data_IF_735306050124
#
_entry.id   IF_735306050124
#
_cell.length_a   1.000
_cell.length_b   1.000
_cell.length_c   1.000
_cell.angle_alpha   90.00
_cell.angle_beta   90.00
_cell.angle_gamma   90.00
#
_symmetry.space_group_name_H-M   'P 1'
#
loop_
_entity.id
_entity.type
_entity.pdbx_description
1 polymer ?
#
# COMPACT_ATOMS: atom_id res chain seq x y z
N UNK A 1 12.80 -28.16 -39.39
CA UNK A 1 14.04 -28.34 -40.06
C UNK A 1 13.95 -27.57 -41.05
N UNK A 2 15.09 -26.41 -41.10
CA UNK A 2 15.32 -24.99 -41.56
C UNK A 2 16.10 -25.46 -42.83
N UNK A 3 15.59 -24.46 -43.73
CA UNK A 3 16.13 -24.78 -45.27
C UNK A 3 17.32 -24.38 -45.65
N UNK A 4 18.01 -24.82 -46.75
CA UNK A 4 20.22 -23.84 -46.61
C UNK A 4 19.24 -22.10 -46.88
N UNK A 5 18.78 -21.57 -47.32
CA UNK A 5 18.55 -20.73 -47.67
C UNK A 5 18.01 -19.72 -46.29
N UNK A 6 16.74 -20.02 -45.18
CA UNK A 6 16.88 -19.65 -43.85
C UNK A 6 18.09 -19.81 -43.22
N UNK A 7 19.15 -20.53 -43.54
CA UNK A 7 20.14 -20.54 -42.64
C UNK A 7 21.30 -19.33 -42.84
N UNK A 8 21.25 -19.30 -44.63
CA UNK A 8 22.11 -18.09 -45.08
C UNK A 8 21.58 -16.79 -45.00
N UNK A 9 20.30 -16.33 -44.45
CA UNK A 9 19.38 -15.62 -43.89
C UNK A 9 19.67 -14.93 -42.91
N UNK A 10 19.79 -15.83 -42.13
CA UNK A 10 20.03 -15.55 -40.47
C UNK A 10 21.59 -15.41 -40.30
N UNK A 11 22.21 -16.02 -40.99
CA UNK A 11 23.79 -15.67 -40.88
C UNK A 11 24.20 -14.67 -41.33
N UNK A 12 23.37 -13.35 -42.54
CA UNK A 12 23.70 -12.28 -43.04
C UNK A 12 23.24 -11.28 -42.13
N UNK A 13 21.94 -11.60 -41.17
CA UNK A 13 21.47 -10.95 -40.43
C UNK A 13 21.99 -11.07 -39.30
N UNK A 14 22.60 -11.79 -38.31
CA UNK A 14 23.67 -11.63 -37.67
C UNK A 14 24.83 -11.23 -37.92
N UNK A 15 25.32 -11.18 -39.25
CA UNK A 15 26.61 -10.65 -39.50
C UNK A 15 26.43 -9.08 -39.51
N UNK A 16 24.94 -8.40 -40.08
CA UNK A 16 25.04 -7.31 -40.25
C UNK A 16 25.24 -6.80 -38.76
N UNK A 17 23.75 -7.02 -37.63
CA UNK A 17 23.94 -6.91 -36.24
C UNK A 17 25.42 -6.59 -35.59
N UNK A 18 26.02 -7.66 -36.02
CA UNK A 18 27.37 -8.00 -35.52
C UNK A 18 28.19 -6.52 -35.93
N UNK A 19 27.92 -5.79 -36.97
CA UNK A 19 28.95 -5.15 -37.33
C UNK A 19 28.51 -3.77 -37.02
N UNK A 20 26.91 -3.42 -36.78
CA UNK A 20 26.15 -2.10 -36.34
C UNK A 20 26.43 -2.08 -34.93
N UNK A 21 27.61 -1.42 -33.92
CA UNK A 21 27.76 -1.76 -32.73
C UNK A 21 26.67 -0.69 -32.13
N UNK A 22 25.82 0.20 -32.72
CA UNK A 22 25.07 1.36 -31.94
C UNK A 22 24.04 -0.06 -31.91
N UNK A 23 23.65 -0.43 -33.05
CA UNK A 23 22.18 -1.68 -32.56
C UNK A 23 22.53 -2.78 -31.42
N UNK A 24 23.41 -2.77 -31.53
CA UNK A 24 23.95 -3.94 -30.38
C UNK A 24 24.14 -3.29 -28.87
N UNK A 25 24.74 -2.04 -29.06
CA UNK A 25 24.63 -1.63 -27.44
C UNK A 25 22.93 -0.91 -27.27
N UNK A 26 22.30 -0.75 -28.16
CA UNK A 26 20.85 -0.13 -27.85
C UNK A 26 20.26 -1.45 -27.52
N UNK A 27 20.28 -2.87 -28.51
CA UNK A 27 19.37 -3.76 -28.00
C UNK A 27 19.74 -4.89 -26.87
N UNK A 28 21.08 -4.78 -26.46
CA UNK A 28 21.62 -5.56 -25.45
C UNK A 28 22.09 -4.61 -24.03
N UNK A 29 22.17 -3.29 -24.44
CA UNK A 29 22.85 -2.80 -23.00
C UNK A 29 21.87 -2.10 -22.62
N UNK A 30 20.94 -1.42 -23.25
CA UNK A 30 19.78 -0.95 -23.12
C UNK A 30 18.96 -1.20 -21.71
N UNK A 31 18.16 -2.71 -22.44
CA UNK A 31 17.70 -3.27 -21.50
C UNK A 31 18.47 -3.17 -20.16
N UNK A 32 19.10 -3.88 -20.15
CA UNK A 32 19.96 -4.48 -18.99
C UNK A 32 20.31 -3.25 -18.22
N UNK A 33 20.47 -2.12 -18.76
CA UNK A 33 20.65 -0.87 -17.93
C UNK A 33 19.55 -0.54 -16.84
N UNK A 34 18.54 -0.74 -17.91
CA UNK A 34 16.90 -0.26 -17.42
C UNK A 34 16.53 -1.18 -16.74
N UNK A 35 16.79 -2.52 -16.84
CA UNK A 35 16.69 -3.36 -15.59
C UNK A 35 17.13 -3.21 -14.68
N UNK A 36 18.69 -2.97 -14.30
CA UNK A 36 19.74 -2.54 -13.89
C UNK A 36 18.86 -1.44 -12.48
N UNK A 37 18.76 -0.26 -13.44
CA UNK A 37 17.92 0.67 -12.48
C UNK A 37 16.53 0.24 -12.29
N UNK A 38 15.62 -0.51 -12.08
CA UNK A 38 14.45 -1.02 -11.70
C UNK A 38 15.07 -1.68 -10.26
N UNK A 39 16.27 -2.70 -11.22
CA UNK A 39 16.62 -3.79 -9.31
C UNK A 39 16.90 -2.77 -7.97
N UNK A 40 18.04 -1.92 -8.75
CA UNK A 40 18.84 -0.77 -7.56
C UNK A 40 18.14 -0.30 -7.10
N UNK A 41 16.90 0.59 -7.86
CA UNK A 41 15.85 1.52 -7.73
C UNK A 41 14.64 0.74 -6.54
N UNK A 42 14.48 -0.24 -7.08
CA UNK A 42 13.45 -0.82 -6.46
C UNK A 42 13.85 -0.78 -4.92
N UNK A 43 13.86 0.18 -4.02
CA UNK A 43 13.81 0.10 -2.62
C UNK A 43 12.45 -0.14 -1.68
N UNK A 44 12.94 -0.73 -0.78
CA UNK A 44 11.34 -0.97 0.19
C UNK A 44 10.28 0.08 0.27
N UNK A 45 9.24 0.12 -0.39
CA UNK A 45 7.89 0.58 -0.32
C UNK A 45 8.22 1.87 0.72
N UNK A 46 8.32 3.07 0.42
CA UNK A 46 7.94 4.23 1.16
C UNK A 46 7.23 3.96 2.09
N UNK A 47 7.57 3.88 3.62
CA UNK A 47 6.50 3.72 4.68
C UNK A 47 5.64 4.68 4.14
N UNK A 48 4.03 4.27 4.81
CA UNK A 48 3.37 4.94 4.40
C UNK A 48 3.10 5.72 5.71
N UNK A 49 2.53 6.78 5.53
CA UNK A 49 2.44 8.04 6.79
C UNK A 49 1.01 7.52 7.44
N UNK A 50 1.07 7.15 8.21
CA UNK A 50 -0.06 6.32 9.10
C UNK A 50 -0.36 7.21 10.34
N UNK A 51 -1.52 8.50 10.52
CA UNK A 51 -1.83 8.76 12.30
C UNK A 51 -2.63 7.77 12.63
N UNK A 52 -2.41 7.84 14.08
CA UNK A 52 -2.90 6.91 14.79
C UNK A 52 -3.72 7.92 15.83
N UNK A 53 -4.94 7.45 16.06
CA UNK A 53 -5.89 8.37 17.41
C UNK A 53 -6.02 6.90 18.35
N UNK A 54 -5.66 6.74 20.29
CA UNK A 54 -6.13 5.75 20.32
C UNK A 54 -6.95 6.35 21.54
N UNK A 55 -8.03 5.95 21.61
CA UNK A 55 -8.88 6.55 22.67
C UNK A 55 -9.37 5.29 23.57
N UNK A 56 -8.93 4.17 23.72
CA UNK A 56 -9.03 2.90 24.37
C UNK A 56 -7.59 3.25 24.92
N UNK A 57 -7.78 2.49 26.51
CA UNK A 57 -6.84 2.34 27.38
C UNK A 57 -6.57 1.51 27.74
N UNK A 58 -6.95 0.42 26.95
CA UNK A 58 -7.29 -1.05 27.27
C UNK A 58 -5.58 -1.42 27.02
N UNK A 59 -4.97 -2.74 27.91
CA UNK A 59 -3.91 -3.40 27.49
C UNK A 59 -3.93 -4.07 26.28
N UNK A 60 -5.02 -4.48 25.37
CA UNK A 60 -4.99 -4.87 23.93
C UNK A 60 -4.73 -3.11 22.87
N UNK A 61 -5.38 -2.70 23.57
CA UNK A 61 -5.29 -1.38 22.29
C UNK A 61 -4.09 -0.81 22.31
N UNK A 62 -3.09 -0.80 23.24
CA UNK A 62 -2.11 -0.63 24.02
C UNK A 62 -0.99 -1.64 22.71
N UNK A 63 -1.19 -2.83 23.19
CA UNK A 63 -0.46 -4.14 22.35
C UNK A 63 -0.77 -3.80 20.63
N UNK A 64 -2.06 -3.02 20.22
CA UNK A 64 -1.98 -2.83 18.90
C UNK A 64 -1.62 -1.56 18.45
N UNK A 65 -1.14 -0.86 19.28
CA UNK A 65 -0.72 0.34 19.13
C UNK A 65 0.96 0.36 19.17
N UNK A 66 1.48 -0.75 19.74
CA UNK A 66 2.68 -1.23 19.74
C UNK A 66 3.42 -2.11 17.99
N UNK A 67 2.12 -2.88 18.06
CA UNK A 67 2.36 -3.96 17.04
C UNK A 67 2.57 -2.88 15.49
N UNK A 68 1.54 -1.82 15.28
CA UNK A 68 1.65 -1.36 14.39
C UNK A 68 2.47 -0.43 14.42
N UNK A 69 3.35 -0.06 15.25
CA UNK A 69 4.08 1.12 15.10
C UNK A 69 6.00 0.47 14.84
N UNK A 70 5.34 -0.66 15.02
CA UNK A 70 6.71 -1.74 14.89
C UNK A 70 6.48 -2.30 13.40
N UNK A 71 5.52 -1.77 12.81
CA UNK A 71 5.35 -2.51 11.11
C UNK A 71 6.56 -1.49 10.16
N UNK A 72 7.10 -2.07 9.34
CA UNK A 72 8.40 -1.30 9.03
C UNK A 72 7.06 -0.71 7.90
N UNK A 73 6.09 -0.93 7.46
CA UNK A 73 5.18 -0.63 6.11
C UNK A 73 4.83 0.71 6.73
N UNK A 74 4.58 1.03 7.76
CA UNK A 74 3.81 2.45 8.38
C UNK A 74 5.13 3.20 9.02
N UNK A 75 4.77 4.42 9.19
CA UNK A 75 5.29 5.65 9.63
C UNK A 75 4.01 6.23 10.51
N UNK A 76 4.43 5.97 11.90
CA UNK A 76 3.14 5.74 12.62
C UNK A 76 3.05 7.66 13.58
N UNK A 77 2.40 8.25 13.39
CA UNK A 77 1.81 9.34 14.24
C UNK A 77 0.72 9.50 15.23
N UNK A 78 0.88 9.47 16.30
CA UNK A 78 0.50 9.58 17.35
C UNK A 78 -0.50 10.91 17.62
N UNK A 79 -1.80 11.29 17.53
CA UNK A 79 -2.48 12.61 17.93
C UNK A 79 -3.43 12.50 18.30
N UNK A 80 -4.20 13.63 18.46
CA UNK A 80 -5.80 13.64 18.59
C UNK A 80 -6.54 13.60 17.15
N UNK A 81 -7.66 13.28 17.03
CA UNK A 81 -8.58 12.99 15.93
C UNK A 81 -8.69 13.96 15.08
N UNK A 82 -8.85 15.53 15.74
CA UNK A 82 -8.99 16.53 15.17
C UNK A 82 -7.84 17.17 13.93
N UNK A 83 -6.85 16.95 14.92
CA UNK A 83 -5.55 17.03 14.01
C UNK A 83 -4.93 16.81 12.76
N UNK A 84 -5.13 15.04 13.64
CA UNK A 84 -4.80 14.27 12.12
C UNK A 84 -5.69 14.28 11.28
N UNK A 85 -7.05 15.08 11.41
CA UNK A 85 -7.74 15.20 10.14
C UNK A 85 -7.74 16.01 9.52
N UNK A 86 -6.76 17.29 10.05
CA UNK A 86 -6.64 18.15 9.21
C UNK A 86 -5.13 17.79 8.71
N UNK A 87 -4.73 17.13 9.20
CA UNK A 87 -2.89 16.60 8.19
C UNK A 87 -3.32 16.00 7.46
N UNK A 88 -4.69 14.90 7.56
CA UNK A 88 -4.72 13.84 6.17
C UNK A 88 -5.55 14.98 5.06
N UNK A 89 -6.26 15.99 5.69
CA UNK A 89 -6.75 17.17 4.20
C UNK A 89 -5.86 17.71 4.07
N UNK A 90 -4.92 18.23 4.63
CA UNK A 90 -3.45 18.70 4.17
C UNK A 90 -2.90 17.75 3.21
N UNK A 91 -3.08 16.20 3.52
CA UNK A 91 -1.95 15.26 2.19
C UNK A 91 -0.69 15.40 3.24
N UNK A 92 -0.73 15.84 4.35
CA UNK A 92 0.61 15.50 5.17
C UNK A 92 0.96 14.00 5.89
N UNK A 93 -0.62 13.23 6.25
CA UNK A 93 -1.02 11.91 6.24
C UNK A 93 -1.64 11.22 4.99
N UNK A 94 -1.65 9.73 4.94
CA UNK A 94 -2.59 9.17 4.13
C UNK A 94 -3.04 8.35 4.36
N UNK A 95 -3.54 8.07 5.66
CA UNK A 95 -4.57 7.32 6.65
C UNK A 95 -4.39 7.85 8.10
N UNK A 96 -5.67 7.51 8.29
CA UNK A 96 -5.78 7.56 9.89
C UNK A 96 -6.36 6.25 10.88
N UNK A 97 -5.88 5.52 11.53
CA UNK A 97 -6.76 4.90 12.56
C UNK A 97 -7.13 4.97 13.88
N UNK A 98 -8.51 4.94 13.78
CA UNK A 98 -9.14 5.38 14.96
C UNK A 98 -9.14 4.34 16.38
N UNK A 99 -8.92 3.88 17.21
CA UNK A 99 -9.24 3.05 18.08
C UNK A 99 -10.07 3.61 18.90
N UNK A 100 -11.66 2.63 19.15
CA UNK A 100 -12.38 3.01 19.98
C UNK A 100 -12.82 3.08 21.29
N UNK A 101 -13.23 4.17 21.92
CA UNK A 101 -13.40 3.58 23.55
C UNK A 101 -13.47 2.41 23.95
N UNK A 102 -14.44 2.00 23.63
CA UNK A 102 -14.67 -0.03 23.89
C UNK A 102 -14.18 -1.10 22.92
N UNK A 103 -13.16 -0.78 22.22
CA UNK A 103 -12.18 -1.43 21.58
C UNK A 103 -11.68 -2.75 22.66
N UNK A 104 -12.08 -4.00 22.31
CA UNK A 104 -12.34 -5.55 22.99
C UNK A 104 -13.13 -5.38 24.21
N UNK A 105 -14.34 -4.32 24.52
CA UNK A 105 -15.42 -4.52 25.13
C UNK A 105 -16.41 -5.57 24.76
N UNK A 106 -16.97 -6.38 25.75
CA UNK A 106 -18.28 -6.91 25.60
C UNK A 106 -19.09 -6.74 26.29
N UNK A 107 -20.12 -6.31 25.79
CA UNK A 107 -20.60 -7.10 24.24
C UNK A 107 -20.89 -7.12 23.15
N UNK A 108 -19.99 -5.60 22.95
CA UNK A 108 -19.80 -4.89 21.52
C UNK A 108 -18.16 -3.99 21.58
N UNK A 109 -16.95 -5.13 21.08
CA UNK A 109 -15.95 -4.87 21.10
C UNK A 109 -15.89 -3.78 20.19
N UNK A 110 -15.94 -2.78 19.90
CA UNK A 110 -16.06 -1.20 19.08
C UNK A 110 -15.14 -1.99 18.02
N UNK A 111 -15.59 -1.42 16.63
CA UNK A 111 -14.84 -0.92 15.78
C UNK A 111 -14.12 0.03 15.13
N UNK A 112 -12.89 -0.69 14.46
CA UNK A 112 -11.48 0.05 14.28
C UNK A 112 -11.89 1.33 13.42
N UNK A 113 -12.10 2.40 13.28
CA UNK A 113 -12.05 2.85 11.87
C UNK A 113 -10.93 3.45 11.29
N UNK A 114 -10.80 3.33 9.80
CA UNK A 114 -10.12 3.87 9.22
C UNK A 114 -10.18 5.42 8.33
N UNK A 115 -9.77 5.76 8.17
CA UNK A 115 -10.05 7.19 7.09
C UNK A 115 -8.90 7.42 6.10
N UNK A 116 -9.11 7.16 5.01
CA UNK A 116 -8.25 7.59 4.14
C UNK A 116 -8.56 8.92 3.13
N UNK A 117 -7.77 9.71 2.63
CA UNK A 117 -7.75 10.33 1.14
C UNK A 117 -8.67 9.47 0.18
N UNK A 118 -9.91 9.94 -0.64
CA UNK A 118 -10.07 9.35 -1.53
C UNK A 118 -9.44 9.15 -2.78
N UNK A 119 -8.50 10.06 -2.90
CA UNK A 119 -7.53 10.20 -3.99
C UNK A 119 -6.55 9.54 -4.00
N UNK A 120 -6.46 8.67 -3.41
CA UNK A 120 -4.79 7.33 -2.53
C UNK A 120 -6.01 5.71 -2.22
N UNK A 121 -7.38 6.07 -3.37
CA UNK A 121 -7.02 4.31 -3.81
C UNK A 121 -6.62 3.24 -3.94
N UNK A 122 -5.44 3.19 -4.61
CA UNK A 122 -4.24 2.42 -4.48
C UNK A 122 -3.79 2.12 -3.24
N UNK A 123 -3.57 2.71 -2.04
CA UNK A 123 -2.56 2.87 -1.06
C UNK A 123 -4.17 2.04 -0.15
N UNK A 124 -5.07 2.42 0.07
CA UNK A 124 -6.36 1.46 0.71
C UNK A 124 -6.06 0.29 0.44
N UNK A 125 -5.73 -0.46 0.09
CA UNK A 125 -5.52 -1.91 -0.35
C UNK A 125 -4.86 -2.41 0.52
N UNK A 126 -3.07 -1.89 0.34
CA UNK A 126 -2.30 -2.24 0.91
C UNK A 126 -2.23 -1.70 2.24
N UNK A 127 -2.74 -0.67 3.05
CA UNK A 127 -2.59 -0.31 4.28
C UNK A 127 -3.91 -1.35 5.22
N UNK A 128 -5.00 -1.58 4.36
CA UNK A 128 -6.36 -2.53 5.23
C UNK A 128 -5.61 -3.58 5.14
N UNK A 129 -4.54 -4.46 3.94
CA UNK A 129 -4.03 -5.83 4.23
C UNK A 129 -2.56 -5.97 5.39
N UNK A 130 -2.44 -4.73 5.55
CA UNK A 130 -1.40 -4.68 6.49
C UNK A 130 -1.70 -4.68 7.96
N UNK A 131 -2.87 -4.08 7.97
CA UNK A 131 -3.83 -3.53 9.49
C UNK A 131 -4.05 -4.89 9.53
N UNK A 132 -5.05 -5.72 8.55
CA UNK A 132 -5.70 -6.77 8.94
C UNK A 132 -4.61 -8.14 8.87
N UNK A 133 -3.54 -7.90 8.44
CA UNK A 133 -2.37 -8.65 9.19
C UNK A 133 -1.84 -8.97 10.51
N UNK A 134 -1.85 -7.30 11.27
CA UNK A 134 -1.46 -6.69 12.20
C UNK A 134 -2.71 -7.52 13.61
N UNK A 135 -3.99 -7.15 13.01
CA UNK A 135 -5.22 -7.98 13.89
C UNK A 135 -5.27 -9.13 13.73
N UNK A 136 -5.10 -9.79 12.72
CA UNK A 136 -4.98 -11.57 12.47
C UNK A 136 -3.14 -12.37 13.62
N UNK A 137 -2.03 -11.29 13.61
CA UNK A 137 -1.34 -11.90 14.85
C UNK A 137 -2.12 -11.38 16.04
N UNK A 138 -2.57 -10.73 16.57
CA UNK A 138 -3.37 -10.24 17.84
C UNK A 138 -4.69 -11.48 18.22
N UNK A 139 -5.09 -11.76 16.89
CA UNK A 139 -5.69 -13.02 17.00
C UNK A 139 -5.58 -13.81 17.56
N UNK A 140 -4.06 -14.50 16.91
CA UNK A 140 -3.99 -16.03 16.79
C UNK A 140 -3.25 -15.88 18.22
N UNK A 141 -2.86 -14.67 18.82
CA UNK A 141 -1.60 -14.80 20.37
C UNK A 141 -3.01 -15.06 21.50
N UNK A 142 -4.35 -14.28 21.09
CA UNK A 142 -5.61 -14.57 22.12
C UNK A 142 -6.20 -15.93 22.30
N UNK A 143 -6.23 -16.46 20.85
CA UNK A 143 -6.75 -17.85 20.79
C UNK A 143 -8.16 -18.31 21.44
N UNK A 144 -8.62 -18.78 20.42
CA UNK A 144 -10.26 -18.89 20.14
C UNK A 144 -11.79 -18.09 20.58
N UNK A 145 -11.49 -17.24 20.16
CA UNK A 145 -12.52 -15.98 20.40
C UNK A 145 -12.85 -15.74 18.73
N UNK A 146 -13.96 -15.65 18.73
CA UNK A 146 -14.88 -15.42 17.48
C UNK A 146 -14.16 -14.46 17.08
N UNK A 147 -13.93 -13.77 15.64
CA UNK A 147 -13.28 -12.81 15.25
C UNK A 147 -13.82 -10.83 16.17
N UNK A 148 -12.58 -10.55 16.55
CA UNK A 148 -13.05 -9.56 18.50
C UNK A 148 -13.26 -8.30 17.05
N UNK A 149 -12.63 -8.03 16.22
CA UNK A 149 -12.12 -6.63 15.10
C UNK A 149 -13.40 -6.76 14.15
N UNK A 150 -13.48 -5.35 13.53
CA UNK A 150 -13.99 -5.17 12.29
C UNK A 150 -13.70 -4.01 11.92
N UNK A 151 -13.23 -4.03 10.71
CA UNK A 151 -12.39 -2.30 9.72
C UNK A 151 -13.33 -2.07 9.42
N UNK A 152 -13.89 -0.66 9.34
CA UNK A 152 -14.94 0.38 8.86
C UNK A 152 -14.03 0.77 7.59
N UNK A 153 -14.01 1.19 6.95
CA UNK A 153 -13.75 2.29 5.89
C UNK A 153 -14.68 3.72 6.19
N UNK A 154 -13.61 4.11 6.22
CA UNK A 154 -15.12 5.74 6.19
C UNK A 154 -13.99 6.66 5.28
N UNK A 155 -14.44 6.92 3.84
CA UNK A 155 -13.51 7.92 3.34
C UNK A 155 -14.24 9.61 3.54
N UNK A 156 -13.15 10.11 3.97
CA UNK A 156 -13.06 11.56 4.90
C UNK A 156 -13.14 12.75 3.21
N UNK A 157 -12.98 12.41 2.17
CA UNK A 157 -12.83 13.59 0.71
C UNK A 157 -14.03 12.94 0.07
N UNK A 158 -15.25 12.83 0.28
CA UNK A 158 -16.36 13.30 -0.74
C UNK A 158 -16.38 14.22 -1.27
N UNK A 159 -15.60 14.54 -2.61
CA UNK A 159 -16.01 15.57 -3.54
C UNK A 159 -17.24 15.11 -3.79
N UNK A 160 -18.27 15.84 -3.94
CA UNK A 160 -19.54 15.70 -4.68
C UNK A 160 -19.22 15.63 -5.78
N UNK A 161 -19.20 14.32 -6.35
CA UNK A 161 -19.23 14.18 -8.14
C UNK A 161 -20.47 14.94 -8.06
N UNK A 162 -20.31 16.24 -9.18
CA UNK A 162 -21.02 16.64 -10.03
C UNK A 162 -20.95 15.61 -10.74
N UNK A 163 -22.28 15.05 -11.10
CA UNK A 163 -22.58 14.55 -12.28
C UNK A 163 -23.09 15.20 -13.20
N UNK A 164 -22.34 15.66 -13.99
CA UNK A 164 -22.56 16.55 -15.49
C UNK A 164 -23.93 15.63 -16.04
N UNK A 165 -25.31 15.56 -16.25
CA UNK A 165 -26.07 15.14 -16.98
C UNK A 165 -25.68 15.62 -18.17
N UNK A 166 -25.22 14.38 -18.86
CA UNK A 166 -24.84 14.58 -19.88
C UNK A 166 -26.40 14.21 -20.98
N UNK A 167 -27.67 15.16 -20.69
CA UNK A 167 -28.53 15.42 -21.52
C UNK A 167 -28.84 16.32 -21.78
N UNK A 168 -28.29 16.56 -23.05
CA UNK A 168 -29.54 17.30 -24.57
C UNK A 168 -28.26 16.90 -25.87
#
# INVERSE_FOLDING_TARGET
MFTKPQIHLASIFIKIFYRDRQSLFFSLLFPLIFTSIFLFSGGEPNPTKLGLVNQSENELSLKFVELVKNEKSFLVKEGSELKLKEELIAADQTAIIIIPKNFNEFPDPGTLRLLLDASQVRQAGAIRDSLEAVLLSIEREIRNIEPMFSLQLEDVKSRPQRYIDFLL
#
